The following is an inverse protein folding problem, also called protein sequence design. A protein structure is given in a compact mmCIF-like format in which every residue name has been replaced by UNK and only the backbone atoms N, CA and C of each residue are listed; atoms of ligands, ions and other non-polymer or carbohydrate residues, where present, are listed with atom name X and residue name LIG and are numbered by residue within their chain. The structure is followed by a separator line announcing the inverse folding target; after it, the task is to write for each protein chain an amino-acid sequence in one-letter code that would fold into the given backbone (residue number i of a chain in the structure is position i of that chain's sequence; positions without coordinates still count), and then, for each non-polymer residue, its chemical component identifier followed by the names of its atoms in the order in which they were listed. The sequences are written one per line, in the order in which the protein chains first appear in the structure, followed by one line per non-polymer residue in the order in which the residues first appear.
data_IF_472925817088
#
_entry.id   IF_472925817088
#
_cell.length_a   1.000
_cell.length_b   1.000
_cell.length_c   1.000
_cell.angle_alpha   90.00
_cell.angle_beta   90.00
_cell.angle_gamma   90.00
#
_symmetry.space_group_name_H-M   'P 1'
#
loop_
_entity.id
_entity.type
_entity.pdbx_description
1 polymer ?
#
# COMPACT_ATOMS: atom_id res chain seq x y z
N UNK A 1 43.10 -9.28 26.16
CA UNK A 1 41.71 -9.86 25.03
C UNK A 1 41.64 -11.25 25.19
N UNK A 2 41.06 -12.08 25.13
CA UNK A 2 40.33 -13.51 25.32
C UNK A 2 40.86 -14.40 23.65
N UNK A 3 41.47 -13.48 22.57
CA UNK A 3 42.21 -14.00 21.94
C UNK A 3 41.31 -14.73 20.68
N UNK A 4 39.80 -14.45 20.24
CA UNK A 4 38.96 -15.15 19.54
C UNK A 4 38.36 -14.09 19.08
N UNK A 5 38.08 -13.75 17.71
CA UNK A 5 36.96 -12.88 17.12
C UNK A 5 35.76 -13.23 17.67
N UNK A 6 34.82 -11.98 17.48
CA UNK A 6 33.67 -12.25 17.40
C UNK A 6 32.86 -13.20 16.72
N UNK A 7 33.14 -12.78 15.04
CA UNK A 7 32.87 -13.38 14.20
C UNK A 7 33.28 -14.41 14.00
N UNK A 8 33.23 -15.58 12.84
CA UNK A 8 33.30 -16.77 12.78
C UNK A 8 34.62 -16.54 11.16
N UNK A 9 35.84 -16.06 11.42
CA UNK A 9 36.76 -16.07 10.53
C UNK A 9 37.22 -16.60 9.32
N UNK A 10 36.34 -18.53 9.63
CA UNK A 10 36.40 -19.20 8.79
C UNK A 10 36.03 -19.40 7.19
N UNK A 11 35.14 -17.64 6.82
CA UNK A 11 34.80 -17.51 5.40
C UNK A 11 34.71 -15.55 5.70
N UNK A 12 34.10 -15.58 4.30
CA UNK A 12 34.02 -14.28 3.92
C UNK A 12 32.56 -13.67 4.34
N UNK A 13 32.81 -12.46 5.64
CA UNK A 13 32.16 -12.18 5.95
C UNK A 13 31.33 -11.46 4.99
N UNK A 14 29.64 -11.84 4.98
CA UNK A 14 28.85 -10.96 4.12
C UNK A 14 27.65 -11.14 4.99
N UNK A 15 26.63 -10.67 4.35
CA UNK A 15 25.11 -10.60 4.64
C UNK A 15 24.61 -11.88 5.14
N UNK A 16 25.04 -12.80 4.48
CA UNK A 16 24.43 -13.98 4.54
C UNK A 16 25.63 -15.25 5.10
N UNK A 17 26.58 -14.17 5.57
CA UNK A 17 27.59 -15.79 6.01
C UNK A 17 27.95 -15.42 7.00
N UNK A 18 27.68 -13.98 7.93
CA UNK A 18 28.16 -14.11 9.36
C UNK A 18 27.18 -14.18 10.21
N UNK A 19 28.56 -15.44 11.09
CA UNK A 19 27.88 -15.88 11.64
C UNK A 19 28.51 -15.70 13.29
N UNK A 20 28.13 -15.86 14.22
CA UNK A 20 28.76 -15.65 15.34
C UNK A 20 29.96 -16.69 16.43
N UNK A 21 31.01 -17.07 16.51
CA UNK A 21 32.12 -17.54 16.63
C UNK A 21 31.92 -18.59 17.50
N UNK A 22 31.69 -19.99 17.19
CA UNK A 22 31.29 -21.05 17.75
C UNK A 22 32.07 -21.33 19.26
N UNK A 23 32.84 -20.85 19.67
CA UNK A 23 33.62 -21.16 20.83
C UNK A 23 32.86 -20.00 21.81
N UNK A 24 32.53 -18.86 21.17
CA UNK A 24 31.80 -18.07 22.26
C UNK A 24 30.24 -18.02 22.35
N UNK A 25 29.58 -18.83 21.50
CA UNK A 25 28.57 -19.31 21.61
C UNK A 25 28.38 -20.09 22.58
N UNK A 26 29.45 -21.01 22.99
CA UNK A 26 28.99 -22.22 23.67
C UNK A 26 30.11 -21.25 25.50
N UNK A 27 30.83 -20.54 25.37
CA UNK A 27 31.03 -19.99 26.33
C UNK A 27 31.23 -18.49 26.26
N UNK A 28 30.53 -17.81 26.63
CA UNK A 28 30.14 -16.05 26.29
C UNK A 28 31.28 -15.89 27.46
N UNK A 29 31.85 -16.08 28.40
CA UNK A 29 32.72 -15.66 28.76
C UNK A 29 34.48 -15.66 28.36
N UNK A 30 33.91 -15.79 27.39
CA UNK A 30 35.23 -15.80 26.35
C UNK A 30 35.02 -14.26 25.43
N UNK A 31 34.35 -13.38 25.86
CA UNK A 31 33.98 -12.31 25.24
C UNK A 31 34.75 -11.30 26.29
N UNK A 32 35.59 -10.56 25.11
CA UNK A 32 36.75 -9.49 25.80
C UNK A 32 36.15 -8.44 26.17
N UNK A 33 35.45 -7.77 27.04
CA UNK A 33 35.14 -6.26 27.27
C UNK A 33 36.54 -5.28 27.44
N UNK A 34 37.44 -5.80 28.09
CA UNK A 34 38.57 -5.18 28.10
C UNK A 34 39.91 -5.54 26.99
N UNK A 35 40.60 -4.66 27.16
CA UNK A 35 41.93 -4.88 26.02
C UNK A 35 42.96 -5.59 26.95
N UNK A 36 43.35 -5.16 28.16
CA UNK A 36 44.09 -6.51 29.08
C UNK A 36 43.50 -7.13 30.38
N UNK A 37 44.38 -7.44 30.78
CA UNK A 37 43.34 -8.54 31.91
C UNK A 37 43.32 -8.35 33.12
N UNK A 38 43.45 -7.17 32.93
CA UNK A 38 42.81 -5.99 34.65
C UNK A 38 41.99 -6.04 35.43
N UNK A 39 41.60 -6.80 36.02
CA UNK A 39 40.30 -6.73 36.53
C UNK A 39 39.67 -5.46 36.75
N UNK A 40 38.91 -5.35 35.87
CA UNK A 40 37.93 -4.01 35.47
C UNK A 40 37.87 -3.13 34.65
N UNK A 41 38.80 -3.69 33.86
CA UNK A 41 39.35 -3.09 31.96
C UNK A 41 37.61 -3.56 31.43
N UNK A 42 37.42 -2.25 30.45
CA UNK A 42 36.02 -2.31 29.70
C UNK A 42 36.39 -1.69 28.55
N UNK A 43 37.41 -1.13 28.09
CA UNK A 43 38.16 -0.18 26.78
C UNK A 43 37.67 -1.08 25.89
N UNK A 44 37.73 -1.96 25.39
CA UNK A 44 37.10 -2.47 24.40
C UNK A 44 35.47 -2.10 24.08
N UNK A 45 34.63 -2.42 25.21
CA UNK A 45 33.39 -2.25 25.22
C UNK A 45 32.89 -0.61 25.05
N UNK A 46 33.98 0.08 25.53
CA UNK A 46 33.96 1.62 25.23
C UNK A 46 34.04 1.93 24.01
N UNK A 47 35.24 1.45 23.26
CA UNK A 47 35.54 1.67 21.79
C UNK A 47 34.59 1.24 21.04
N UNK A 48 33.65 -0.03 21.02
CA UNK A 48 32.30 -0.88 20.54
C UNK A 48 31.26 0.17 20.40
N UNK A 49 30.84 0.55 21.88
CA UNK A 49 30.01 1.91 22.01
C UNK A 49 30.06 3.11 21.37
N UNK A 50 31.07 3.74 21.57
CA UNK A 50 32.16 4.62 20.65
C UNK A 50 31.84 4.76 18.68
N UNK A 51 31.61 3.45 18.35
CA UNK A 51 31.72 2.98 17.10
C UNK A 51 30.06 3.88 16.24
N UNK A 52 29.13 4.18 17.11
CA UNK A 52 27.45 4.82 16.93
C UNK A 52 27.95 5.86 16.66
N UNK A 53 28.82 6.91 16.70
CA UNK A 53 29.63 8.34 16.06
C UNK A 53 30.90 8.14 15.40
N UNK A 54 31.04 6.96 15.00
CA UNK A 54 32.28 6.84 14.23
C UNK A 54 31.84 6.87 13.06
N UNK A 55 32.66 8.10 12.13
CA UNK A 55 32.23 7.97 10.52
C UNK A 55 32.99 6.66 9.94
N UNK A 56 32.09 5.67 9.65
CA UNK A 56 32.63 4.43 8.87
C UNK A 56 31.75 4.05 7.87
N UNK A 57 30.55 5.16 7.44
CA UNK A 57 29.40 5.04 7.11
C UNK A 57 29.56 5.32 5.31
N UNK A 58 29.34 5.26 4.14
CA UNK A 58 28.75 6.22 3.25
C UNK A 58 30.56 6.43 2.59
N UNK A 59 31.38 5.36 2.76
CA UNK A 59 32.75 5.91 2.61
C UNK A 59 33.44 6.33 3.81
N UNK A 60 33.06 6.58 4.88
CA UNK A 60 33.77 7.34 5.92
C UNK A 60 33.44 8.27 6.24
N UNK A 61 32.09 9.20 5.67
CA UNK A 61 31.73 10.21 5.99
C UNK A 61 30.10 10.40 6.79
N UNK A 62 29.69 9.49 7.13
CA UNK A 62 28.82 9.51 8.26
C UNK A 62 28.79 8.35 9.14
N UNK A 63 28.17 8.52 9.92
CA UNK A 63 28.31 7.87 11.02
C UNK A 63 26.75 6.87 10.90
N UNK A 64 27.48 5.75 11.90
CA UNK A 64 26.44 4.54 12.09
C UNK A 64 24.56 4.66 12.27
N UNK A 65 24.62 6.22 13.51
CA UNK A 65 23.51 6.97 13.80
C UNK A 65 22.45 7.77 12.32
N UNK A 66 23.69 8.40 12.18
CA UNK A 66 23.03 9.58 11.15
C UNK A 66 22.96 8.08 9.99
N UNK A 67 23.41 7.49 9.19
CA UNK A 67 22.57 6.23 8.08
C UNK A 67 21.69 5.65 8.46
N UNK A 68 21.72 5.11 9.95
CA UNK A 68 20.00 4.98 10.05
C UNK A 68 19.59 5.46 10.00
N UNK A 69 19.18 6.86 10.60
CA UNK A 69 18.02 7.22 10.03
C UNK A 69 17.56 8.12 8.95
N UNK A 70 18.85 8.14 8.19
CA UNK A 70 18.86 8.63 6.93
C UNK A 70 17.94 7.32 6.05
N UNK A 71 17.80 5.70 6.30
CA UNK A 71 17.75 5.04 5.64
C UNK A 71 16.48 4.94 6.18
N UNK A 72 15.68 4.88 7.72
CA UNK A 72 14.75 5.08 8.62
C UNK A 72 13.43 6.51 7.59
N UNK A 73 14.19 7.35 7.79
CA UNK A 73 13.60 9.13 7.04
C UNK A 73 13.13 8.49 5.63
N UNK A 74 13.67 7.36 4.30
CA UNK A 74 13.84 7.17 3.10
C UNK A 74 12.63 6.48 3.09
N UNK A 75 12.60 5.83 3.91
CA UNK A 75 11.00 4.59 3.97
C UNK A 75 10.47 5.31 4.44
N UNK A 76 9.84 6.13 4.94
CA UNK A 76 9.34 7.38 5.86
C UNK A 76 8.70 8.19 4.81
N UNK A 77 9.77 8.67 3.62
CA UNK A 77 9.22 9.16 2.62
C UNK A 77 8.47 8.22 1.57
N UNK A 78 9.12 7.28 1.52
CA UNK A 78 8.54 6.43 0.74
C UNK A 78 7.06 5.89 0.83
N UNK A 79 6.87 5.74 1.99
CA UNK A 79 4.80 5.26 2.17
C UNK A 79 4.60 6.43 2.26
N UNK A 80 5.27 7.94 3.03
CA UNK A 80 3.81 8.72 2.84
C UNK A 80 3.36 9.12 1.10
N UNK A 81 4.85 9.32 0.48
CA UNK A 81 4.07 9.34 -1.36
C UNK A 81 3.43 8.13 -1.30
N UNK A 82 3.19 7.04 -1.06
CA UNK A 82 2.37 5.78 -1.46
C UNK A 82 1.40 6.03 -1.35
N UNK A 83 0.94 6.76 0.09
CA UNK A 83 -0.20 7.22 0.80
C UNK A 83 -0.79 8.08 -0.02
N UNK A 84 -0.25 9.29 -0.03
CA UNK A 84 -0.76 10.32 -0.73
C UNK A 84 -1.20 9.73 -2.60
N UNK A 85 -0.59 9.06 -3.06
CA UNK A 85 -0.64 8.95 -4.58
C UNK A 85 -1.80 7.76 -4.41
N UNK A 86 -1.86 6.78 -3.64
CA UNK A 86 -3.49 6.13 -3.46
C UNK A 86 -4.69 6.93 -3.23
N UNK A 87 -5.03 8.14 -2.16
CA UNK A 87 -5.36 9.19 -1.92
C UNK A 87 -6.11 9.45 -3.40
N UNK A 88 -5.23 10.19 -3.99
CA UNK A 88 -5.39 10.83 -5.19
C UNK A 88 -5.47 10.01 -6.29
N UNK A 89 -5.36 8.59 -6.32
CA UNK A 89 -5.77 7.60 -7.72
C UNK A 89 -7.12 7.29 -6.73
N UNK A 90 -7.67 7.16 -5.83
CA UNK A 90 -8.96 6.75 -5.34
C UNK A 90 -9.79 8.06 -5.54
N UNK A 91 -9.61 9.07 -5.44
CA UNK A 91 -10.13 10.34 -5.22
C UNK A 91 -11.02 10.71 -7.48
N UNK A 92 -9.31 10.32 -8.07
CA UNK A 92 -9.55 10.14 -9.25
C UNK A 92 -10.33 9.44 -10.18
N UNK A 93 -10.35 8.02 -9.32
CA UNK A 93 -11.41 6.77 -9.19
C UNK A 93 -12.93 7.60 -9.60
N UNK A 94 -13.04 8.10 -7.99
CA UNK A 94 -14.12 8.58 -7.67
C UNK A 94 -14.66 9.60 -8.80
N UNK A 95 -14.15 10.20 -9.10
CA UNK A 95 -14.32 11.72 -9.91
C UNK A 95 -14.95 10.54 -11.65
N UNK A 96 -13.84 9.75 -11.93
CA UNK A 96 -14.31 8.65 -12.93
C UNK A 96 -15.76 8.04 -13.03
N UNK A 97 -15.97 7.54 -11.83
CA UNK A 97 -17.36 6.61 -11.66
C UNK A 97 -18.41 8.36 -11.81
N UNK A 98 -18.56 8.86 -10.79
CA UNK A 98 -19.62 9.86 -10.95
C UNK A 98 -19.43 10.44 -12.28
N UNK A 99 -18.49 11.04 -13.33
CA UNK A 99 -18.28 11.02 -14.43
C UNK A 99 -19.10 10.17 -15.18
N UNK A 100 -19.01 9.29 -15.44
CA UNK A 100 -19.44 8.06 -15.99
C UNK A 100 -20.84 7.93 -15.99
N UNK A 101 -21.65 7.70 -14.88
CA UNK A 101 -22.77 7.92 -14.61
C UNK A 101 -23.49 8.96 -14.70
N UNK A 102 -23.02 10.33 -14.87
CA UNK A 102 -23.21 11.70 -14.81
C UNK A 102 -23.74 11.19 -16.55
N UNK A 103 -22.73 10.35 -17.70
CA UNK A 103 -22.97 10.62 -18.90
C UNK A 103 -23.91 9.36 -19.28
N UNK A 104 -23.61 8.36 -18.90
CA UNK A 104 -24.48 7.12 -19.16
C UNK A 104 -25.72 6.36 -17.53
N UNK A 105 -25.56 7.61 -16.68
CA UNK A 105 -26.87 6.75 -15.51
C UNK A 105 -28.18 7.11 -16.18
N UNK A 106 -28.84 6.25 -16.09
CA UNK A 106 -29.94 6.54 -16.29
C UNK A 106 -30.84 6.87 -15.32
N UNK A 107 -32.00 8.19 -15.58
CA UNK A 107 -32.75 8.69 -14.48
C UNK A 107 -33.82 7.89 -14.50
N UNK A 108 -34.27 7.62 -13.42
CA UNK A 108 -35.52 6.03 -13.18
C UNK A 108 -36.60 7.05 -12.72
N UNK A 109 -36.50 8.23 -12.62
CA UNK A 109 -38.18 9.64 -12.61
C UNK A 109 -38.33 9.42 -14.37
N UNK A 110 -37.02 10.13 -15.35
CA UNK A 110 -37.34 9.59 -16.52
C UNK A 110 -37.65 8.49 -17.93
N UNK A 111 -37.75 7.49 -16.93
CA UNK A 111 -37.48 6.44 -17.49
C UNK A 111 -39.26 5.70 -17.26
N UNK A 112 -39.36 6.61 -15.98
CA UNK A 112 -41.14 6.21 -15.32
C UNK A 112 -41.80 7.28 -16.16
N UNK A 113 -41.61 8.48 -16.11
CA UNK A 113 -42.15 9.21 -17.29
C UNK A 113 -42.68 8.96 -18.80
N UNK A 114 -41.61 8.31 -18.92
CA UNK A 114 -41.62 7.90 -19.93
C UNK A 114 -42.89 6.23 -20.57
N UNK A 115 -42.32 5.62 -19.33
CA UNK A 115 -43.24 4.45 -19.34
C UNK A 115 -44.67 4.89 -19.06
N UNK A 116 -45.40 5.78 -17.92
CA UNK A 116 -46.23 6.15 -18.13
C UNK A 116 -47.12 6.58 -19.60
N UNK A 117 -46.04 7.50 -19.92
CA UNK A 117 -46.71 8.18 -21.58
C UNK A 117 -46.83 7.04 -22.85
N UNK A 118 -45.94 5.72 -22.92
CA UNK A 118 -46.43 4.56 -23.48
C UNK A 118 -47.69 4.47 -23.30
N UNK A 119 -47.94 3.66 -22.07
CA UNK A 119 -48.98 3.29 -21.49
C UNK A 119 -50.17 4.23 -21.90
N UNK A 120 -49.85 5.49 -21.61
CA UNK A 120 -51.46 6.21 -22.30
C UNK A 120 -51.36 6.26 -23.54
N UNK A 121 -50.16 6.10 -24.15
CA UNK A 121 -50.35 6.22 -25.78
C UNK A 121 -50.46 4.45 -26.14
N UNK A 122 -50.82 3.64 -25.64
CA UNK A 122 -51.07 2.77 -25.49
C UNK A 122 -52.75 1.82 -25.58
N UNK A 123 -53.18 2.91 -24.03
CA UNK A 123 -54.45 2.94 -23.44
C UNK A 123 -55.41 3.33 -24.84
N UNK A 124 -54.81 5.10 -25.04
CA UNK A 124 -55.35 5.78 -26.64
C UNK A 124 -55.32 5.14 -27.88
N UNK A 125 -54.66 4.17 -28.07
CA UNK A 125 -54.11 2.98 -29.32
C UNK A 125 -55.55 2.05 -29.15
N UNK A 126 -55.61 1.31 -28.23
CA UNK A 126 -56.51 0.67 -27.98
C UNK A 126 -57.96 1.11 -27.92
N UNK A 127 -58.24 2.47 -27.19
CA UNK A 127 -59.77 2.77 -27.61
C UNK A 127 -59.85 3.02 -29.17
N UNK A 128 -58.82 3.69 -29.92
CA UNK A 128 -59.12 3.46 -31.21
C UNK A 128 -59.63 2.70 -32.23
N UNK A 129 -58.59 1.72 -31.83
CA UNK A 129 -59.24 0.31 -32.48
C UNK A 129 -60.53 -0.28 -31.61
N UNK A 130 -61.05 0.24 -30.47
CA UNK A 130 -62.60 -0.26 -29.90
C UNK A 130 -63.02 0.93 -30.71
N UNK A 131 -62.95 2.13 -30.80
CA UNK A 131 -63.99 2.98 -31.91
C UNK A 131 -63.82 2.39 -33.52
N UNK A 132 -63.04 2.12 -34.17
CA UNK A 132 -62.88 1.71 -35.47
C UNK A 132 -63.83 0.22 -35.36
N UNK A 133 -63.79 -0.42 -34.51
CA UNK A 133 -64.46 -1.77 -34.62
C UNK A 133 -65.84 -0.94 -34.59
N UNK A 134 -66.29 -0.37 -33.88
CA UNK A 134 -67.61 0.20 -33.54
C UNK A 134 -68.30 1.32 -34.90
N UNK A 135 -67.33 1.24 -35.30
CA UNK A 135 -67.57 1.88 -36.59
C UNK A 135 -67.48 0.83 -37.71
N UNK A 136 -67.21 -0.02 -38.25
CA UNK A 136 -67.31 -1.06 -38.71
C UNK A 136 -68.67 -1.94 -38.62
N UNK A 137 -68.44 -2.09 -36.97
CA UNK A 137 -70.03 -3.09 -36.61
C UNK A 137 -71.35 -1.89 -37.33
N UNK A 138 -71.27 -1.00 -37.54
CA UNK A 138 -72.05 0.37 -37.52
C UNK A 138 -72.36 0.30 -39.08
N UNK A 139 -71.44 -0.07 -39.90
CA UNK A 139 -71.57 0.07 -41.50
C UNK A 139 -72.12 -1.37 -41.98
N UNK A 140 -71.62 -2.27 -41.38
CA UNK A 140 -71.75 -3.86 -41.30
C UNK A 140 -73.27 -4.25 -41.11
N UNK A 141 -73.78 -3.78 -40.19
CA UNK A 141 -75.09 -3.48 -39.72
C UNK A 141 -76.57 -2.69 -40.30
N UNK A 142 -75.39 -1.13 -40.82
CA UNK A 142 -76.63 -0.54 -42.22
C UNK A 142 -76.59 -0.94 -43.76
N UNK A 143 -76.54 -2.36 -44.11
CA UNK A 143 -76.91 -2.52 -45.12
C UNK A 143 -77.76 -4.02 -44.73
#
# INVERSE_FOLDING_TARGET
GTRYNFFDPSGTLSSGTLEVNPVLVSDVGKIAAGDTSDPGDNQTAIRIAGLQNTLAMSGGTTTFDEYYNAVVSDVGIAVKDAASNYDHQESMAAYMENYRESVSGVSLDEEMVSLIKFQHAYNAAAKLITTVDELLDTLIRSV
#
